data_IF_737136992460
#
_entry.id   IF_737136992460
#
_cell.length_a   1.000
_cell.length_b   1.000
_cell.length_c   1.000
_cell.angle_alpha   90.00
_cell.angle_beta   90.00
_cell.angle_gamma   90.00
#
_symmetry.space_group_name_H-M   'P 1'
#
loop_
_entity.id
_entity.type
_entity.pdbx_description
1 polymer ?
#
# COMPACT_ATOMS: atom_id res chain seq x y z
N UNK A 1 7.47 -4.94 7.27
CA UNK A 1 6.40 -5.88 6.83
C UNK A 1 5.37 -4.74 6.44
N UNK A 2 4.44 -5.27 5.71
CA UNK A 2 3.25 -4.27 5.17
C UNK A 2 2.19 -5.54 5.16
N UNK A 3 0.76 -4.84 5.01
CA UNK A 3 -0.62 -5.90 5.60
C UNK A 3 -1.30 -4.76 4.90
N UNK A 4 -2.90 -5.94 4.53
CA UNK A 4 -3.70 -5.21 4.26
C UNK A 4 -4.87 -6.39 5.58
N UNK A 5 -6.49 -6.38 5.30
CA UNK A 5 -7.35 -6.74 6.29
C UNK A 5 -7.33 -8.19 6.13
N UNK A 6 -6.36 -9.06 5.14
CA UNK A 6 -6.66 -10.15 4.56
C UNK A 6 -4.85 -10.66 4.49
N UNK A 7 -4.11 -10.30 4.16
CA UNK A 7 -2.80 -10.94 3.63
C UNK A 7 -1.92 -9.43 4.39
N UNK A 8 -0.85 -10.36 4.43
CA UNK A 8 0.50 -9.60 5.08
C UNK A 8 1.46 -10.25 4.36
N UNK A 9 2.31 -8.95 4.20
CA UNK A 9 3.74 -9.33 3.21
C UNK A 9 4.63 -9.39 4.49
N UNK A 10 5.72 -10.32 4.84
CA UNK A 10 6.92 -10.31 5.76
C UNK A 10 7.90 -10.26 5.38
N UNK A 11 9.28 -10.34 5.75
CA UNK A 11 10.58 -10.32 5.07
C UNK A 11 10.60 -12.04 5.61
N UNK A 12 11.29 -12.11 4.40
CA UNK A 12 12.24 -13.86 4.08
C UNK A 12 12.45 -14.79 5.53
N UNK A 13 13.44 -13.62 5.86
CA UNK A 13 13.98 -14.33 7.29
C UNK A 13 14.18 -14.02 8.46
N UNK A 14 12.19 -13.62 8.42
CA UNK A 14 11.24 -13.22 9.69
C UNK A 14 11.16 -14.75 10.36
N UNK A 15 11.61 -14.65 12.04
CA UNK A 15 11.64 -15.88 12.60
C UNK A 15 9.61 -16.73 13.03
N UNK A 16 9.89 -17.63 12.89
CA UNK A 16 8.35 -18.14 12.65
C UNK A 16 7.59 -18.09 13.48
N UNK A 17 8.50 -17.45 15.00
CA UNK A 17 7.06 -17.73 16.27
C UNK A 17 6.66 -15.85 16.02
N UNK A 18 7.61 -14.96 15.45
CA UNK A 18 6.90 -13.86 14.92
C UNK A 18 5.47 -13.81 13.65
N UNK A 19 5.94 -14.71 12.77
CA UNK A 19 5.20 -15.43 11.81
C UNK A 19 3.53 -15.40 12.21
N UNK A 20 3.96 -16.57 13.21
CA UNK A 20 2.75 -17.12 14.02
C UNK A 20 2.17 -16.23 15.25
N UNK A 21 2.56 -15.27 15.40
CA UNK A 21 2.03 -14.06 16.32
C UNK A 21 1.22 -13.07 15.03
N UNK A 22 1.83 -12.83 14.16
CA UNK A 22 0.90 -11.88 13.11
C UNK A 22 -0.08 -12.30 12.98
N UNK A 23 0.19 -13.67 12.36
CA UNK A 23 -1.22 -14.27 11.60
C UNK A 23 -2.49 -14.46 12.84
N UNK A 24 -1.89 -14.94 14.39
CA UNK A 24 -2.82 -15.28 14.92
C UNK A 24 -3.56 -13.83 15.44
N UNK A 25 -2.64 -12.57 16.40
CA UNK A 25 -2.78 -11.70 15.88
C UNK A 25 -3.97 -10.56 15.15
N UNK A 26 -3.32 -10.46 13.66
CA UNK A 26 -4.07 -9.82 12.54
C UNK A 26 -5.25 -10.54 11.75
N UNK A 27 -5.10 -11.84 12.50
CA UNK A 27 -6.03 -13.19 11.60
C UNK A 27 -5.63 -13.04 10.27
N UNK A 28 -4.98 -12.95 9.58
CA UNK A 28 -4.34 -12.64 8.07
C UNK A 28 -3.27 -13.53 7.73
N UNK A 29 -3.31 -14.13 6.22
CA UNK A 29 -2.51 -14.32 5.95
C UNK A 29 -1.20 -14.48 5.51
N UNK A 30 -0.09 -14.94 6.27
CA UNK A 30 1.35 -14.00 6.34
C UNK A 30 2.04 -14.96 5.13
N UNK A 31 2.31 -14.04 3.77
CA UNK A 31 3.74 -14.33 2.72
C UNK A 31 4.95 -14.14 3.32
N UNK A 32 6.00 -14.97 2.92
CA UNK A 32 7.62 -14.20 2.98
C UNK A 32 7.67 -14.17 1.64
N UNK A 33 8.02 -12.72 1.33
CA UNK A 33 8.24 -12.77 -0.02
C UNK A 33 8.86 -11.45 -0.68
N UNK A 34 10.09 -10.99 -1.42
CA UNK A 34 10.82 -9.88 -2.36
C UNK A 34 10.12 -9.23 -2.78
N UNK A 35 9.71 -8.17 -2.82
CA UNK A 35 9.36 -6.52 -3.89
C UNK A 35 11.06 -6.57 -5.05
N UNK A 36 11.05 -6.64 -5.94
CA UNK A 36 11.65 -6.41 -6.99
C UNK A 36 13.21 -6.67 -5.96
N UNK A 37 13.74 -8.10 -5.99
CA UNK A 37 14.57 -8.29 -5.19
C UNK A 37 15.28 -7.48 -4.14
N UNK A 38 13.93 -7.06 -3.36
CA UNK A 38 14.58 -6.09 -1.88
C UNK A 38 13.89 -7.20 -1.24
N UNK A 39 14.26 -6.85 -0.14
CA UNK A 39 13.68 -7.73 1.41
C UNK A 39 13.07 -7.06 2.23
N UNK A 40 13.45 -5.52 2.42
CA UNK A 40 12.15 -4.69 3.10
C UNK A 40 10.83 -4.19 1.83
N UNK A 41 9.95 -5.42 2.46
CA UNK A 41 8.20 -5.09 1.44
C UNK A 41 7.76 -4.08 2.20
N UNK A 42 7.66 -3.79 3.49
CA UNK A 42 7.05 -2.63 3.74
C UNK A 42 7.92 -1.30 3.41
N UNK A 43 8.95 -1.34 2.93
CA UNK A 43 9.72 0.19 2.26
C UNK A 43 8.96 0.76 1.21
N UNK A 44 9.33 -0.60 -0.04
CA UNK A 44 8.99 -0.82 -1.16
C UNK A 44 7.70 -1.37 -2.04
N UNK A 45 6.86 -1.43 -1.17
CA UNK A 45 4.99 -1.69 -1.19
C UNK A 45 4.19 -1.65 -0.23
N UNK A 46 3.25 -0.71 -0.71
CA UNK A 46 2.24 -0.31 -0.42
C UNK A 46 0.55 -0.94 -1.15
N UNK A 47 -0.17 -1.78 -0.08
CA UNK A 47 -1.51 -1.87 -0.47
C UNK A 47 -2.31 -1.71 0.54
N UNK A 48 -3.43 -2.01 -0.26
CA UNK A 48 -4.92 -1.78 0.97
C UNK A 48 -5.83 -3.01 0.26
N UNK A 49 -6.92 -3.08 0.38
CA UNK A 49 -7.83 -4.27 -0.12
C UNK A 49 -8.94 -4.37 -1.38
N UNK A 50 -8.24 -2.74 -1.76
CA UNK A 50 -8.89 -2.22 -3.11
C UNK A 50 -7.56 -2.13 -4.36
N UNK A 51 -6.44 -2.36 -3.77
CA UNK A 51 -5.08 -2.40 -4.90
C UNK A 51 -3.91 -1.95 -3.94
N UNK A 52 -3.05 -1.82 -4.89
CA UNK A 52 -1.83 -1.49 -4.60
C UNK A 52 -0.81 -0.88 -5.12
N UNK A 53 0.47 -0.46 -4.93
CA UNK A 53 1.46 0.32 -5.63
C UNK A 53 3.23 -0.71 -4.85
N UNK A 54 3.44 -0.60 -5.96
CA UNK A 54 5.04 -2.02 -6.08
C UNK A 54 6.14 -0.84 -6.74
N UNK A 55 7.21 -1.07 -6.06
CA UNK A 55 8.92 -0.45 -6.79
C UNK A 55 8.54 -0.36 -7.78
N UNK A 56 8.50 0.70 -8.88
CA UNK A 56 8.92 0.98 -10.35
C UNK A 56 10.04 -0.26 -11.12
N UNK A 57 10.98 -0.54 -10.63
CA UNK A 57 11.54 -1.97 -11.00
C UNK A 57 10.76 -3.11 -10.98
N UNK A 58 9.88 -3.17 -10.41
CA UNK A 58 9.18 -4.85 -10.81
C UNK A 58 9.18 -5.07 -11.73
N UNK A 59 9.38 -6.42 -12.07
CA UNK A 59 8.99 -6.54 -13.44
C UNK A 59 7.49 -6.70 -13.53
N UNK A 60 7.42 -7.32 -14.53
CA UNK A 60 5.53 -7.55 -15.12
C UNK A 60 5.25 -9.19 -14.17
N UNK A 61 6.12 -9.81 -14.62
CA UNK A 61 5.18 -11.18 -14.34
C UNK A 61 5.55 -11.63 -12.36
N UNK A 62 6.55 -10.70 -11.66
CA UNK A 62 6.41 -10.54 -10.31
C UNK A 62 5.28 -9.90 -10.05
N UNK A 63 4.56 -8.53 -10.87
CA UNK A 63 3.44 -7.69 -10.86
C UNK A 63 2.33 -9.04 -10.73
N UNK A 64 2.37 -9.86 -11.76
CA UNK A 64 1.07 -10.82 -11.50
C UNK A 64 1.16 -11.89 -10.61
N UNK A 65 2.44 -12.19 -10.28
CA UNK A 65 2.63 -13.67 -9.16
C UNK A 65 2.07 -12.66 -7.96
N UNK A 66 2.75 -11.16 -7.63
CA UNK A 66 2.16 -10.95 -6.58
C UNK A 66 0.64 -10.32 -6.30
N UNK A 67 0.62 -9.97 -7.35
CA UNK A 67 -1.34 -9.71 -7.34
C UNK A 67 -1.86 -11.07 -7.61
N UNK A 68 -1.69 -11.79 -7.75
CA UNK A 68 -2.46 -13.27 -7.40
C UNK A 68 -2.18 -14.05 -6.17
N UNK A 69 -0.92 -13.58 -5.46
CA UNK A 69 -0.35 -13.63 -4.26
C UNK A 69 -1.75 -13.25 -3.31
N UNK A 70 -1.49 -11.73 -3.50
CA UNK A 70 -2.46 -10.62 -2.68
C UNK A 70 -4.02 -10.37 -3.08
N UNK A 71 -4.35 -11.37 -3.98
CA UNK A 71 -5.75 -11.00 -4.68
C UNK A 71 -6.40 -9.72 -4.78
N UNK A 72 -5.43 -8.58 -4.95
CA UNK A 72 -5.27 -7.07 -5.18
C UNK A 72 -4.51 -7.09 -6.42
N UNK A 73 -5.11 -5.65 -7.50
CA UNK A 73 -4.50 -5.30 -8.46
C UNK A 73 -3.14 -4.68 -8.69
N UNK A 74 -2.23 -5.14 -8.68
CA UNK A 74 -0.93 -4.28 -8.21
C UNK A 74 -0.41 -3.56 -9.83
N UNK A 75 0.16 -1.89 -9.32
CA UNK A 75 0.74 -1.39 -10.46
C UNK A 75 2.12 -0.89 -9.53
N UNK A 76 3.06 -0.66 -10.38
CA UNK A 76 4.92 -0.16 -10.71
C UNK A 76 4.53 1.25 -10.27
N UNK A 77 5.08 1.97 -9.50
CA UNK A 77 4.88 3.52 -9.55
C UNK A 77 5.97 3.91 -8.78
N UNK A 78 5.95 5.61 -8.86
CA UNK A 78 6.72 6.06 -7.71
C UNK A 78 5.94 7.34 -7.10
N UNK A 79 6.40 7.72 -5.77
CA UNK A 79 5.88 8.59 -4.68
C UNK A 79 6.62 10.01 -4.77
N UNK A 80 6.60 11.06 -4.47
CA UNK A 80 7.27 12.41 -3.72
C UNK A 80 8.45 12.89 -5.16
N UNK A 81 7.88 13.05 -6.54
CA UNK A 81 8.61 13.07 -7.15
C UNK A 81 9.77 11.98 -8.39
N UNK A 82 9.34 10.83 -8.31
CA UNK A 82 10.24 9.81 -8.84
C UNK A 82 10.43 8.96 -7.19
N UNK A 83 10.25 9.30 -6.22
CA UNK A 83 10.91 8.15 -5.42
C UNK A 83 10.88 6.72 -5.20
N UNK A 84 11.63 5.92 -5.04
CA UNK A 84 11.59 4.43 -5.42
C UNK A 84 10.67 4.08 -3.74
N UNK A 85 10.76 5.09 -2.58
CA UNK A 85 10.48 4.18 -1.62
C UNK A 85 9.03 4.82 -1.63
N UNK A 86 8.16 3.90 -1.76
CA UNK A 86 7.09 4.02 -1.74
C UNK A 86 6.08 4.58 0.06
N UNK A 87 6.08 3.53 0.67
CA UNK A 87 5.92 3.37 2.12
C UNK A 87 6.42 4.54 2.70
N UNK A 88 7.45 4.92 2.65
CA UNK A 88 7.93 6.58 3.36
C UNK A 88 7.09 7.99 2.65
N UNK A 89 6.36 7.87 1.36
CA UNK A 89 5.74 9.02 0.90
C UNK A 89 4.55 8.69 0.94
N UNK A 90 3.77 7.75 1.09
CA UNK A 90 2.71 7.36 1.36
C UNK A 90 1.59 6.64 2.56
N UNK A 91 0.79 6.51 3.15
CA UNK A 91 -0.01 5.81 3.46
C UNK A 91 -1.24 5.89 3.13
N UNK A 92 -2.09 4.73 3.11
CA UNK A 92 -3.16 4.80 2.33
C UNK A 92 -4.44 3.54 3.11
N UNK A 93 -5.19 3.73 3.05
CA UNK A 93 -6.18 2.88 3.62
C UNK A 93 -7.51 2.74 2.21
N UNK A 94 -8.80 1.85 2.50
CA UNK A 94 -9.36 1.84 1.55
C UNK A 94 -10.50 2.75 1.27
N UNK A 95 -10.17 4.05 2.06
CA UNK A 95 -10.91 5.10 1.89
C UNK A 95 -10.36 6.75 1.66
N UNK A 96 -8.85 6.38 2.05
CA UNK A 96 -7.79 8.05 1.89
C UNK A 96 -6.34 7.26 1.73
N UNK A 97 -6.36 8.30 0.90
CA UNK A 97 -4.51 8.14 0.86
C UNK A 97 -3.51 9.39 1.11
N UNK A 98 -2.87 9.30 2.07
CA UNK A 98 -1.92 10.79 2.58
C UNK A 98 -0.87 10.55 1.65
N UNK A 99 -0.56 11.23 0.86
CA UNK A 99 1.18 11.82 -0.08
C UNK A 99 1.72 12.63 0.53
N UNK A 100 3.16 12.52 0.16
CA UNK A 100 3.83 13.22 0.83
C UNK A 100 3.74 14.60 -0.29
N UNK A 101 3.99 16.05 -0.36
CA UNK A 101 3.85 17.31 -0.97
C UNK A 101 3.88 17.51 -1.83
N UNK A 102 5.42 17.11 -2.13
CA UNK A 102 6.19 16.73 -3.41
C UNK A 102 5.69 15.75 -4.66
N UNK A 103 4.68 15.16 -4.10
CA UNK A 103 4.09 13.81 -4.76
C UNK A 103 3.02 14.79 -6.27
N UNK A 104 3.64 14.40 -7.77
CA UNK A 104 2.66 14.51 -8.81
C UNK A 104 2.15 14.70 -9.23
N UNK A 105 1.44 15.69 -10.01
CA UNK A 105 -0.58 15.26 -10.10
C UNK A 105 -0.35 13.67 -10.83
N UNK A 106 0.34 13.31 -11.93
CA UNK A 106 0.89 12.50 -12.68
C UNK A 106 0.46 10.90 -11.64
N UNK A 107 1.62 11.13 -10.29
CA UNK A 107 1.76 10.27 -9.25
C UNK A 107 0.47 9.71 -8.58
N UNK A 108 -0.33 11.21 -8.70
CA UNK A 108 -1.39 11.32 -7.53
C UNK A 108 -2.98 10.49 -8.47
N UNK A 109 -2.86 10.84 -9.58
CA UNK A 109 -4.11 10.07 -10.69
C UNK A 109 -3.82 8.57 -10.78
N UNK A 110 -2.89 7.94 -10.80
CA UNK A 110 -2.58 6.37 -10.39
C UNK A 110 -2.28 6.24 -9.63
N UNK A 111 -2.46 6.95 -8.08
CA UNK A 111 -2.39 6.32 -6.73
C UNK A 111 -4.40 6.23 -7.12
N UNK A 112 -5.03 7.10 -6.73
CA UNK A 112 -6.26 7.38 -6.94
C UNK A 112 -7.46 6.27 -7.68
N UNK A 113 -6.27 5.96 -8.89
CA UNK A 113 -6.70 5.06 -9.39
C UNK A 113 -6.66 3.78 -9.26
N UNK A 114 -5.57 3.48 -8.46
CA UNK A 114 -5.30 1.75 -8.16
C UNK A 114 -6.47 1.22 -7.07
N UNK A 115 -5.89 2.27 -5.88
CA UNK A 115 -6.81 2.27 -4.73
C UNK A 115 -7.96 2.59 -5.17
N UNK A 116 -8.72 2.86 -5.96
CA UNK A 116 -9.91 3.44 -6.36
C UNK A 116 -10.93 4.29 -5.16
N UNK A 117 -10.20 5.40 -4.89
CA UNK A 117 -10.46 6.57 -3.69
C UNK A 117 -11.27 7.32 -4.43
N UNK A 118 -11.73 7.42 -5.56
CA UNK A 118 -12.98 8.35 -6.22
C UNK A 118 -14.65 7.92 -5.47
N UNK A 119 -14.68 6.50 -5.41
CA UNK A 119 -15.58 5.92 -5.46
C UNK A 119 -15.92 6.10 -3.50
N UNK A 120 -15.16 6.22 -2.55
CA UNK A 120 -15.40 6.93 -1.46
C UNK A 120 -15.90 8.48 -1.88
N UNK A 121 -17.05 8.70 -0.97
CA UNK A 121 -17.93 9.33 -0.87
C UNK A 121 -16.94 10.68 0.05
N UNK A 122 -16.12 12.08 -0.53
CA UNK A 122 -15.23 13.05 0.13
C UNK A 122 -16.19 13.94 0.78
N UNK A 123 -17.36 14.56 1.00
CA UNK A 123 -18.01 14.92 1.37
C UNK A 123 -18.38 14.52 3.34
N UNK A 124 -18.54 13.37 3.77
CA UNK A 124 -18.57 13.33 5.05
C UNK A 124 -16.98 13.81 5.90
N UNK A 125 -16.21 13.84 5.42
CA UNK A 125 -14.53 14.37 5.68
C UNK A 125 -14.64 15.53 5.79
N UNK A 126 -14.75 16.01 4.72
CA UNK A 126 -14.72 17.17 4.36
C UNK A 126 -15.98 18.80 5.32
N UNK A 127 -16.57 17.86 5.32
CA UNK A 127 -18.10 18.42 6.53
C UNK A 127 -17.88 18.59 7.77
N UNK A 128 -17.22 17.40 8.32
CA UNK A 128 -16.85 17.18 9.69
C UNK A 128 -15.36 18.06 10.38
N UNK A 129 -14.30 18.16 9.66
CA UNK A 129 -13.21 19.27 9.42
C UNK A 129 -13.73 20.38 9.41
N UNK A 130 -14.74 20.80 8.52
CA UNK A 130 -15.27 22.26 8.97
C UNK A 130 -15.61 22.49 10.00
N UNK A 131 -16.30 21.79 10.63
CA UNK A 131 -16.94 21.93 11.87
C UNK A 131 -16.72 21.71 12.70
N UNK A 132 -15.40 21.26 12.44
CA UNK A 132 -14.03 21.21 13.94
C UNK A 132 -13.73 22.70 13.88
N UNK A 133 -13.27 23.69 12.33
CA UNK A 133 -12.88 24.66 12.87
C UNK A 133 -13.42 25.60 12.93
N UNK A 134 -14.94 25.09 13.12
CA UNK A 134 -15.69 27.00 12.96
C UNK A 134 -16.46 27.03 14.91
N UNK A 135 -15.73 26.30 15.74
CA UNK A 135 -15.78 26.53 17.13
C UNK A 135 -14.53 26.88 17.83
#
# INVERSE_FOLDING_TARGET
>A
TTCNDYVALVHPDLDRETEEILADVLKVEVFRQTVADQVLVGSYCVFSNQGGIVHPKTSIDDQDELSSLLQVPLVAGTVNRGSEVIAAGMVVNDWCAFCGLDTTSTELSVIESIFRLNDAQPSTIATSMRGSLID
#
